data_IF_141872658942
#
_entry.id   IF_141872658942
#
_cell.length_a   1.000
_cell.length_b   1.000
_cell.length_c   1.000
_cell.angle_alpha   90.00
_cell.angle_beta   90.00
_cell.angle_gamma   90.00
#
_symmetry.space_group_name_H-M   'P 1'
#
loop_
_entity.id
_entity.type
_entity.pdbx_description
1 polymer ?
#
# COMPACT_ATOMS: atom_id res chain seq x y z
N UNK A 1 14.26 -0.44 -13.72
CA UNK A 1 13.37 -1.57 -14.14
C UNK A 1 12.73 -2.20 -13.21
N UNK A 2 12.48 -2.30 -11.62
CA UNK A 2 11.77 -2.60 -10.92
C UNK A 2 10.81 -2.09 -10.35
N UNK A 3 9.63 -1.08 -11.29
CA UNK A 3 8.62 -0.68 -11.17
C UNK A 3 7.64 -1.18 -10.84
N UNK A 4 7.40 -2.65 -11.52
CA UNK A 4 5.96 -2.64 -11.35
C UNK A 4 5.57 -3.71 -10.12
N UNK A 5 6.28 -4.05 -9.19
CA UNK A 5 6.34 -5.45 -8.23
C UNK A 5 5.59 -4.52 -7.19
N UNK A 6 5.39 -3.08 -6.64
CA UNK A 6 4.86 -2.88 -5.30
C UNK A 6 3.93 -1.89 -5.24
N UNK A 7 3.15 -1.98 -6.03
CA UNK A 7 1.83 -0.98 -6.25
C UNK A 7 0.49 -1.89 -5.64
N UNK A 8 0.89 -3.43 -5.78
CA UNK A 8 0.48 -4.33 -4.81
C UNK A 8 0.72 -4.51 -3.33
N UNK A 9 -0.68 -4.07 -2.84
CA UNK A 9 -0.37 -4.28 -1.13
C UNK A 9 0.32 -5.55 -0.46
N UNK A 10 1.46 -5.04 -0.94
CA UNK A 10 2.76 -6.38 -0.56
C UNK A 10 3.35 -6.20 0.28
N UNK A 11 3.11 -5.34 1.08
CA UNK A 11 3.62 -5.04 2.32
C UNK A 11 2.93 -6.12 3.54
N UNK A 12 1.43 -6.32 3.06
CA UNK A 12 0.77 -7.43 3.71
C UNK A 12 0.69 -8.88 2.74
N UNK A 13 1.17 -8.78 1.84
CA UNK A 13 1.81 -10.06 1.21
C UNK A 13 2.67 -11.19 1.64
N UNK A 14 3.21 -10.79 2.84
CA UNK A 14 4.22 -12.29 3.82
C UNK A 14 2.81 -12.57 3.73
N UNK A 15 1.59 -12.94 3.85
CA UNK A 15 0.67 -14.03 4.42
C UNK A 15 0.23 -14.85 3.11
N UNK A 16 0.53 -14.42 1.50
CA UNK A 16 0.30 -14.92 0.57
C UNK A 16 1.55 -15.89 0.21
N UNK A 17 1.51 -16.88 0.18
CA UNK A 17 2.07 -18.22 -0.51
C UNK A 17 3.51 -18.05 -0.36
N UNK A 18 4.32 -19.46 -0.19
CA UNK A 18 5.69 -19.87 -0.26
C UNK A 18 6.73 -19.25 -0.87
N UNK A 19 6.32 -18.77 -1.70
CA UNK A 19 7.63 -18.11 -3.02
C UNK A 19 7.19 -16.46 -2.80
N UNK A 20 7.24 -15.97 -2.05
CA UNK A 20 7.63 -14.50 -2.25
C UNK A 20 9.01 -13.94 -3.24
N UNK A 21 9.63 -15.24 -2.76
CA UNK A 21 11.02 -15.28 -3.73
C UNK A 21 10.91 -15.55 -4.71
N UNK A 22 10.26 -16.98 -5.22
CA UNK A 22 9.95 -16.95 -6.69
C UNK A 22 9.62 -15.80 -7.55
N UNK A 23 8.62 -15.04 -7.01
CA UNK A 23 7.87 -13.86 -7.59
C UNK A 23 9.18 -12.80 -7.41
N UNK A 24 10.08 -12.45 -6.36
CA UNK A 24 10.87 -11.21 -6.40
C UNK A 24 12.51 -11.58 -7.07
N UNK A 25 12.43 -12.51 -6.31
CA UNK A 25 14.09 -13.16 -7.29
C UNK A 25 13.88 -13.70 -8.17
N UNK A 26 12.64 -15.09 -8.83
CA UNK A 26 12.68 -15.16 -9.80
C UNK A 26 12.22 -14.36 -11.12
N UNK A 27 11.75 -12.96 -10.51
CA UNK A 27 11.35 -12.52 -11.69
C UNK A 27 10.14 -12.71 -11.99
N UNK A 28 9.25 -13.37 -11.65
CA UNK A 28 7.81 -13.56 -11.91
C UNK A 28 7.13 -12.56 -12.36
N UNK A 29 6.61 -12.23 -13.51
CA UNK A 29 6.07 -11.40 -13.90
C UNK A 29 4.18 -11.54 -13.68
N UNK A 30 3.28 -11.10 -12.71
CA UNK A 30 2.02 -11.29 -12.36
C UNK A 30 1.18 -10.70 -13.77
N UNK A 31 0.62 -11.75 -14.66
CA UNK A 31 -0.24 -10.86 -15.71
C UNK A 31 -1.83 -10.06 -15.01
N UNK A 32 -1.40 -8.65 -15.96
CA UNK A 32 -3.01 -8.40 -15.55
C UNK A 32 -4.14 -8.63 -15.75
N UNK A 33 -5.02 -8.94 -14.75
CA UNK A 33 -6.44 -9.35 -15.13
C UNK A 33 -6.97 -8.25 -15.04
N UNK A 34 -8.27 -7.83 -15.62
CA UNK A 34 -9.52 -7.34 -16.02
C UNK A 34 -9.25 -6.27 -14.63
N UNK A 35 -9.53 -7.18 -13.79
CA UNK A 35 -9.56 -6.52 -12.21
C UNK A 35 -8.62 -5.58 -11.65
N UNK A 36 -7.52 -6.23 -11.90
CA UNK A 36 -6.06 -5.00 -11.57
C UNK A 36 -6.21 -4.23 -12.67
N UNK A 37 -6.25 -4.44 -13.75
CA UNK A 37 -6.47 -2.92 -15.03
C UNK A 37 -7.37 -1.74 -14.57
N UNK A 38 -8.61 -2.92 -14.04
CA UNK A 38 -9.84 -1.49 -13.65
C UNK A 38 -9.42 -1.08 -12.67
N UNK A 39 -8.74 -1.29 -11.23
CA UNK A 39 -8.13 -0.73 -10.24
C UNK A 39 -6.69 0.57 -10.66
N UNK A 40 -6.22 -0.28 -11.70
CA UNK A 40 -4.72 0.79 -11.86
C UNK A 40 -5.81 2.20 -12.90
N UNK A 41 -7.07 1.69 -13.82
CA UNK A 41 -7.54 2.83 -14.75
C UNK A 41 -7.98 4.13 -13.08
N UNK A 42 -9.27 3.50 -12.26
CA UNK A 42 -9.58 3.94 -11.54
C UNK A 42 -8.53 4.76 -10.58
N UNK A 43 -7.21 4.41 -10.27
CA UNK A 43 -6.04 5.35 -9.50
C UNK A 43 -5.88 6.20 -10.14
N UNK A 44 -5.73 5.95 -11.19
CA UNK A 44 -5.06 7.06 -12.58
C UNK A 44 -6.14 7.93 -12.53
N UNK A 45 -6.80 7.95 -12.63
CA UNK A 45 -8.23 8.87 -13.31
C UNK A 45 -8.67 9.36 -11.81
N UNK A 46 -8.69 9.10 -10.90
CA UNK A 46 -8.46 10.04 -9.81
C UNK A 46 -7.18 10.74 -9.31
N UNK A 47 -6.11 9.92 -9.30
CA UNK A 47 -4.68 11.10 -9.33
C UNK A 47 -5.00 12.18 -10.81
N UNK A 48 -5.23 12.38 -11.63
CA UNK A 48 -5.43 13.33 -12.76
C UNK A 48 -6.14 14.13 -12.37
N UNK A 49 -7.29 13.97 -11.73
CA UNK A 49 -8.44 14.57 -11.35
C UNK A 49 -7.79 15.51 -10.32
N UNK A 50 -7.83 14.84 -9.24
CA UNK A 50 -7.13 15.39 -7.98
C UNK A 50 -5.86 16.39 -8.13
N UNK A 51 -5.07 16.36 -9.04
CA UNK A 51 -3.68 17.12 -9.69
C UNK A 51 -4.74 18.03 -10.50
N UNK A 52 -5.90 18.26 -11.09
CA UNK A 52 -6.18 18.86 -11.85
C UNK A 52 -5.64 18.89 -13.58
N UNK A 53 -5.14 18.02 -13.90
CA UNK A 53 -4.15 17.42 -15.17
C UNK A 53 -5.30 16.97 -15.84
N UNK A 54 -6.80 16.10 -15.37
CA UNK A 54 -7.34 15.97 -16.21
C UNK A 54 -9.12 15.84 -15.31
N UNK A 55 -10.15 15.75 -16.76
CA UNK A 55 -11.64 15.40 -15.83
C UNK A 55 -12.14 14.07 -15.75
N UNK A 56 -12.76 13.64 -14.87
CA UNK A 56 -12.95 12.43 -14.32
C UNK A 56 -13.69 11.99 -15.58
N UNK A 57 -13.64 10.76 -16.19
CA UNK A 57 -14.00 9.57 -17.31
C UNK A 57 -15.65 9.41 -16.83
N UNK A 58 -16.38 9.44 -17.85
CA UNK A 58 -17.44 9.53 -17.98
C UNK A 58 -18.16 8.38 -16.21
N UNK A 59 -17.60 7.23 -16.97
CA UNK A 59 -17.85 5.91 -16.16
C UNK A 59 -17.33 6.13 -13.95
N UNK A 60 -16.63 7.47 -14.16
CA UNK A 60 -16.26 7.86 -12.87
C UNK A 60 -16.96 8.84 -12.60
N UNK A 61 -17.48 9.66 -12.68
CA UNK A 61 -18.14 11.10 -12.87
C UNK A 61 -19.31 10.54 -11.42
N UNK A 62 -19.74 9.46 -11.74
CA UNK A 62 -20.55 9.37 -9.87
C UNK A 62 -19.44 9.13 -8.41
N UNK A 63 -18.44 9.19 -8.76
CA UNK A 63 -17.35 9.22 -8.15
C UNK A 63 -16.72 10.58 -7.21
N UNK A 64 -17.02 11.70 -8.20
CA UNK A 64 -16.85 13.02 -8.21
C UNK A 64 -17.14 13.69 -6.73
N UNK A 65 -18.43 13.63 -6.33
CA UNK A 65 -18.22 14.41 -5.33
C UNK A 65 -17.40 14.25 -3.76
N UNK A 66 -17.15 12.36 -4.00
CA UNK A 66 -16.10 11.79 -2.83
C UNK A 66 -14.82 12.49 -2.96
N UNK A 67 -14.43 12.47 -4.15
CA UNK A 67 -13.42 12.96 -4.44
C UNK A 67 -12.73 14.83 -4.32
N UNK A 68 -13.88 15.12 -4.52
CA UNK A 68 -14.19 16.73 -4.18
C UNK A 68 -14.02 17.23 -2.81
N UNK A 69 -15.07 16.03 -2.48
CA UNK A 69 -15.18 16.00 -0.47
C UNK A 69 -13.98 15.92 0.43
N UNK A 70 -13.09 15.17 -0.40
CA UNK A 70 -11.43 14.98 0.29
C UNK A 70 -10.06 16.03 -0.39
N UNK A 71 -10.46 16.54 -1.47
CA UNK A 71 -9.87 17.48 -1.65
C UNK A 71 -9.95 18.82 -0.74
N UNK A 72 -11.20 19.39 -0.86
CA UNK A 72 -11.59 20.22 -0.21
C UNK A 72 -11.16 20.18 1.50
N UNK A 73 -10.70 19.09 2.20
CA UNK A 73 -10.11 18.97 3.28
C UNK A 73 -9.06 19.53 3.70
N UNK A 74 -8.91 21.05 4.47
CA UNK A 74 -7.47 21.82 4.63
C UNK A 74 -6.78 21.30 4.60
N UNK A 75 -5.40 21.81 4.54
CA UNK A 75 -4.19 21.47 4.34
C UNK A 75 -3.38 21.15 3.31
N UNK A 76 -1.79 20.75 2.85
CA UNK A 76 -1.12 20.87 2.49
C UNK A 76 -1.44 18.97 1.41
N UNK A 77 -1.75 18.80 0.48
CA UNK A 77 -1.91 17.73 -0.18
C UNK A 77 -1.38 17.00 -1.45
N UNK A 78 -0.79 15.64 -1.11
CA UNK A 78 0.40 15.28 -1.37
C UNK A 78 -0.52 13.92 -2.38
N UNK A 79 -0.52 13.41 -3.40
CA UNK A 79 -1.20 12.93 -4.53
C UNK A 79 -0.03 11.91 -4.91
N UNK A 80 -0.46 10.35 -4.79
CA UNK A 80 0.85 9.33 -5.21
C UNK A 80 2.07 9.51 -4.56
N UNK A 81 1.74 9.98 -3.49
CA UNK A 81 2.83 9.98 -2.27
C UNK A 81 3.70 9.42 -2.31
N UNK A 82 5.49 9.48 -2.71
CA UNK A 82 6.17 8.33 -2.40
C UNK A 82 6.57 8.29 -1.18
N UNK A 83 7.05 7.21 -0.55
CA UNK A 83 7.74 7.40 1.29
C UNK A 83 8.72 6.20 0.75
N UNK A 84 10.02 6.29 1.31
CA UNK A 84 10.58 5.43 1.89
C UNK A 84 11.34 5.61 3.20
N UNK A 85 11.73 4.39 3.82
CA UNK A 85 12.57 4.94 4.97
C UNK A 85 13.68 3.36 5.06
N UNK A 86 14.88 4.15 5.48
CA UNK A 86 16.04 2.51 6.13
C UNK A 86 15.80 1.92 6.54
N UNK A 87 16.46 1.10 7.34
CA UNK A 87 16.23 0.00 8.52
C UNK A 87 15.83 0.49 9.86
N UNK A 88 17.08 2.06 9.78
CA UNK A 88 16.96 2.57 10.84
C UNK A 88 15.97 3.67 11.11
N UNK A 89 14.77 4.00 10.02
CA UNK A 89 13.58 4.47 9.95
C UNK A 89 13.91 5.70 9.62
N UNK A 90 15.10 5.94 9.36
CA UNK A 90 15.20 7.38 8.62
C UNK A 90 14.81 7.29 7.03
N UNK A 91 13.92 8.72 7.22
CA UNK A 91 13.58 8.97 5.38
C UNK A 91 14.73 8.56 4.49
N UNK A 92 14.63 8.17 2.95
CA UNK A 92 15.50 8.02 2.00
C UNK A 92 14.43 8.19 0.96
N UNK A 93 15.23 8.86 -0.13
CA UNK A 93 14.33 8.86 -1.47
C UNK A 93 14.10 7.23 -1.99
N UNK A 94 12.80 7.43 -2.59
CA UNK A 94 11.79 6.37 -2.91
C UNK A 94 12.67 5.29 -3.61
N UNK A 95 13.61 5.13 -4.40
CA UNK A 95 14.33 4.54 -5.42
C UNK A 95 16.19 4.50 -4.48
N UNK A 96 16.12 5.07 -3.53
CA UNK A 96 17.46 4.41 -2.72
C UNK A 96 18.17 3.26 -2.93
N UNK A 97 19.21 2.27 -3.28
CA UNK A 97 19.62 1.15 -2.91
C UNK A 97 19.49 0.91 -1.99
N UNK A 98 19.38 1.57 -0.38
CA UNK A 98 19.61 0.79 0.74
C UNK A 98 17.94 0.93 1.67
N UNK A 99 16.46 1.43 0.30
CA UNK A 99 15.74 1.22 1.13
C UNK A 99 15.08 -0.09 1.88
N UNK A 100 14.52 0.25 2.91
CA UNK A 100 14.43 -1.05 3.66
C UNK A 100 12.58 -1.38 3.31
N UNK A 101 11.87 -0.18 3.48
CA UNK A 101 10.22 -0.15 3.10
C UNK A 101 10.29 1.06 2.24
N UNK A 102 9.23 0.76 1.33
CA UNK A 102 8.69 2.18 0.84
C UNK A 102 6.88 1.79 0.34
N UNK A 103 6.49 2.33 0.21
CA UNK A 103 4.83 2.48 -0.49
C UNK A 103 4.86 4.24 -0.87
N UNK A 104 3.89 3.99 -1.34
CA UNK A 104 2.61 5.19 -2.16
C UNK A 104 1.72 5.22 -1.63
N UNK A 105 0.95 6.79 -0.68
CA UNK A 105 0.29 6.93 -0.47
C UNK A 105 -1.23 7.84 -1.43
N UNK A 106 -1.87 7.12 -2.23
CA UNK A 106 -2.79 7.76 -3.35
C UNK A 106 -3.27 9.20 -2.41
N UNK A 107 -3.79 9.62 -1.78
CA UNK A 107 -3.70 10.43 -1.20
C UNK A 107 -3.12 11.26 0.47
N UNK A 108 -2.74 12.08 0.30
CA UNK A 108 -2.02 12.48 1.56
C UNK A 108 -2.43 14.00 1.83
N UNK A 109 -3.02 14.00 2.91
CA UNK A 109 -3.20 16.04 3.19
C UNK A 109 -2.36 15.35 4.88
N UNK A 110 -1.67 16.53 4.96
CA UNK A 110 -0.69 17.17 6.09
C UNK A 110 -1.27 18.68 6.44
N UNK A 111 -1.70 19.04 7.82
CA UNK A 111 -2.28 20.11 7.93
C UNK A 111 -1.99 20.69 10.04
N UNK A 112 -0.79 21.49 9.69
CA UNK A 112 -0.26 21.44 11.10
C UNK A 112 0.19 20.08 11.84
N UNK A 113 -0.03 19.39 12.87
CA UNK A 113 0.28 18.11 13.83
C UNK A 113 -0.80 17.21 13.54
N UNK A 114 -1.71 17.16 12.44
CA UNK A 114 -2.15 16.23 12.12
C UNK A 114 -2.21 16.13 10.57
N UNK A 115 -2.52 14.18 10.14
CA UNK A 115 -2.04 13.88 8.81
C UNK A 115 -3.56 12.92 8.28
N UNK A 116 -3.72 13.28 7.22
CA UNK A 116 -4.81 12.30 6.61
C UNK A 116 -4.49 11.23 5.61
N UNK A 117 -4.64 10.09 5.79
CA UNK A 117 -4.17 9.56 4.39
C UNK A 117 -5.55 8.26 3.80
N UNK A 118 -5.48 8.44 2.49
CA UNK A 118 -6.75 7.50 1.76
C UNK A 118 -5.99 6.99 0.91
N UNK A 119 -6.49 5.75 1.19
CA UNK A 119 -5.93 4.77 0.06
C UNK A 119 -7.57 4.41 -0.41
N UNK A 120 -7.18 4.41 -1.74
CA UNK A 120 -8.50 4.06 -2.84
C UNK A 120 -8.76 2.65 -2.80
N UNK A 121 -9.71 2.06 -2.72
CA UNK A 121 -10.34 0.54 -3.35
C UNK A 121 -11.11 0.17 -4.20
N UNK A 122 -10.69 -0.76 -5.12
CA UNK A 122 -11.91 -1.11 -5.83
C UNK A 122 -12.16 -2.29 -5.88
N UNK A 123 -11.55 -3.18 -4.92
CA UNK A 123 -11.67 -4.83 -4.48
C UNK A 123 -13.29 -4.72 -3.79
N UNK A 124 -12.91 -6.12 -3.02
CA UNK A 124 -14.43 -6.49 -1.96
C UNK A 124 -14.24 -6.07 -0.36
N UNK A 125 -14.53 -5.39 0.21
CA UNK A 125 -14.47 -5.02 1.76
C UNK A 125 -14.13 -5.96 2.65
N UNK A 126 -14.81 -7.17 2.12
CA UNK A 126 -14.82 -8.07 3.20
C UNK A 126 -13.52 -8.93 3.53
N UNK A 127 -12.37 -7.88 3.04
CA UNK A 127 -10.95 -8.85 2.91
C UNK A 127 -9.95 -7.52 3.17
N UNK A 128 -10.72 -6.15 3.67
CA UNK A 128 -10.24 -5.32 3.93
C UNK A 128 -8.98 -5.55 4.81
N UNK A 129 -7.89 -5.18 4.96
CA UNK A 129 -6.84 -5.31 5.41
C UNK A 129 -5.75 -4.12 5.59
N UNK A 130 -6.34 -3.52 7.38
CA UNK A 130 -5.35 -2.24 8.04
C UNK A 130 -4.24 -2.15 8.24
N UNK A 131 -3.58 -3.48 8.24
CA UNK A 131 -2.12 -2.85 8.54
C UNK A 131 -1.46 -2.10 7.84
N UNK A 132 -1.67 -2.27 6.21
CA UNK A 132 -1.05 -1.13 5.15
C UNK A 132 -1.23 0.34 6.11
N UNK A 133 -2.44 0.78 6.59
CA UNK A 133 -2.81 1.88 7.04
C UNK A 133 -1.93 1.64 7.96
N UNK A 134 -1.36 1.30 9.28
CA UNK A 134 -0.57 1.27 10.01
C UNK A 134 0.79 1.54 9.71
N UNK A 135 1.39 0.77 8.55
CA UNK A 135 2.97 1.01 7.90
C UNK A 135 2.48 2.97 7.06
N UNK A 136 1.72 2.98 6.72
CA UNK A 136 1.79 4.24 5.95
C UNK A 136 1.57 5.40 6.82
N UNK A 137 0.88 5.19 7.93
CA UNK A 137 0.91 5.99 9.31
C UNK A 137 2.89 6.01 9.64
N UNK A 138 3.29 4.97 10.29
CA UNK A 138 4.83 4.89 10.55
C UNK A 138 5.52 6.07 9.36
N UNK A 139 5.32 5.46 8.28
CA UNK A 139 5.97 6.34 7.05
C UNK A 139 5.98 8.03 7.44
N UNK A 140 4.46 8.48 7.13
CA UNK A 140 4.27 9.81 7.62
C UNK A 140 5.10 10.78 8.95
N UNK A 141 4.75 9.85 9.29
CA UNK A 141 5.61 10.15 10.90
C UNK A 141 6.88 10.29 10.94
N UNK A 142 7.50 9.70 10.09
CA UNK A 142 8.97 9.38 9.86
C UNK A 142 9.33 10.88 9.13
N UNK A 143 8.26 10.76 7.57
CA UNK A 143 8.81 12.12 6.86
C UNK A 143 8.24 13.65 7.39
N UNK A 144 7.35 13.38 8.15
CA UNK A 144 6.69 14.31 9.15
C UNK A 144 6.21 14.73 10.17
N UNK A 145 8.02 15.28 10.88
CA UNK A 145 8.07 15.26 12.21
C UNK A 145 7.19 15.79 13.04
N UNK A 146 6.80 16.55 12.46
CA UNK A 146 5.41 17.59 13.32
C UNK A 146 4.14 17.16 13.18
N UNK A 147 3.58 16.23 12.30
CA UNK A 147 2.88 15.38 12.75
C UNK A 147 2.57 14.33 13.45
N UNK A 148 1.63 14.26 14.50
CA UNK A 148 1.32 14.04 15.88
C UNK A 148 0.28 13.15 15.58
N UNK A 149 -0.69 13.08 14.82
CA UNK A 149 -1.89 12.02 15.11
C UNK A 149 -1.98 11.94 13.34
N UNK A 150 -2.06 10.68 12.86
CA UNK A 150 -2.76 10.36 11.79
C UNK A 150 -3.77 9.63 11.48
N UNK A 151 -4.91 10.17 11.00
CA UNK A 151 -6.05 9.79 9.98
C UNK A 151 -5.75 8.43 8.95
N UNK A 152 -5.67 7.41 8.77
CA UNK A 152 -5.63 6.83 7.52
C UNK A 152 -7.14 5.65 7.40
N UNK A 153 -7.65 5.47 6.02
CA UNK A 153 -8.47 5.09 5.85
C UNK A 153 -8.55 4.16 4.50
N UNK A 154 -9.53 3.13 4.07
CA UNK A 154 -9.28 2.72 3.33
C UNK A 154 -10.65 2.87 2.53
N UNK A 155 -10.72 3.66 1.02
CA UNK A 155 -12.23 4.03 0.32
C UNK A 155 -12.23 3.29 -0.19
N UNK A 156 -13.35 2.59 0.17
CA UNK A 156 -13.80 1.43 -1.27
C UNK A 156 -15.11 1.88 -2.19
N UNK A 157 -14.37 2.52 -2.86
CA UNK A 157 -15.08 3.07 -4.05
C UNK A 157 -16.05 2.80 -4.57
N UNK A 158 -16.39 1.56 -4.98
CA UNK A 158 -17.62 0.89 -5.61
C UNK A 158 -18.32 0.44 -5.01
N UNK A 159 -18.45 1.01 -3.52
CA UNK A 159 -19.39 0.43 -2.24
C UNK A 159 -19.36 1.69 -1.72
N UNK A 160 -18.98 3.23 -2.10
CA UNK A 160 -19.26 3.83 -0.93
C UNK A 160 -18.47 3.73 0.27
N UNK A 161 -17.93 2.97 0.80
CA UNK A 161 -17.66 2.42 1.87
C UNK A 161 -15.83 2.85 2.28
N UNK A 162 -16.21 3.73 3.55
CA UNK A 162 -14.96 4.30 4.34
C UNK A 162 -14.47 3.22 5.20
N UNK A 163 -13.22 2.68 5.29
CA UNK A 163 -12.75 1.96 6.46
C UNK A 163 -11.76 3.01 7.21
N UNK A 164 -11.50 3.31 8.35
CA UNK A 164 -10.69 4.32 9.07
C UNK A 164 -10.38 3.83 9.95
N UNK A 165 -8.80 4.07 10.58
CA UNK A 165 -8.00 3.87 12.20
C UNK A 165 -7.23 5.24 12.49
N UNK A 166 -7.22 5.30 13.64
CA UNK A 166 -6.09 6.76 14.00
C UNK A 166 -5.38 5.93 14.57
N UNK A 167 -3.98 6.57 14.65
CA UNK A 167 -2.44 6.36 14.95
C UNK A 167 -1.78 7.92 15.52
N UNK A 168 -1.31 7.49 16.62
CA UNK A 168 -0.83 8.55 17.33
C UNK A 168 0.87 8.47 17.60
N UNK A 169 1.68 9.22 17.25
CA UNK A 169 3.09 9.18 17.40
C UNK A 169 3.70 8.42 18.39
N UNK A 170 3.38 9.39 19.82
CA UNK A 170 3.80 8.50 20.86
C UNK A 170 3.50 6.61 20.98
N UNK A 171 2.95 5.97 20.08
CA UNK A 171 2.74 4.68 20.12
C UNK A 171 3.65 4.02 18.97
N UNK A 172 4.40 5.02 18.07
CA UNK A 172 5.29 4.20 16.96
C UNK A 172 5.76 2.63 17.21
N UNK A 173 6.56 3.00 18.82
CA UNK A 173 6.98 1.40 18.99
C UNK A 173 6.53 0.64 19.03
N UNK A 174 5.19 0.67 19.56
CA UNK A 174 3.96 -0.26 19.61
C UNK A 174 3.81 -0.65 17.92
N UNK A 175 3.29 0.26 17.14
CA UNK A 175 2.69 -0.27 16.11
C UNK A 175 4.08 -0.44 15.30
N UNK A 176 5.68 -0.28 15.47
CA UNK A 176 6.46 -1.42 15.10
C UNK A 176 6.72 -2.92 15.25
N UNK A 177 6.30 -2.76 16.60
CA UNK A 177 6.56 -4.23 16.88
C UNK A 177 5.52 -5.02 16.66
N UNK A 178 4.50 -4.68 15.72
CA UNK A 178 3.40 -5.45 14.76
C UNK A 178 3.86 -6.11 13.87
N UNK A 179 5.10 -5.48 13.31
CA UNK A 179 5.69 -5.62 12.15
C UNK A 179 7.30 -6.86 12.29
N UNK A 180 7.51 -6.64 13.41
CA UNK A 180 9.11 -7.05 13.68
C UNK A 180 9.50 -8.34 13.71
N UNK A 181 7.94 -9.00 13.77
CA UNK A 181 8.00 -10.89 13.66
C UNK A 181 7.67 -10.87 12.35
N UNK A 182 7.28 -10.26 11.62
CA UNK A 182 7.21 -10.41 9.73
C UNK A 182 8.71 -10.63 9.03
N UNK A 183 8.88 -9.33 9.55
CA UNK A 183 10.49 -8.44 9.17
C UNK A 183 11.30 -9.68 9.61
N UNK A 184 11.68 -10.00 10.86
CA UNK A 184 12.48 -10.83 11.24
C UNK A 184 12.31 -12.02 10.44
N UNK A 185 11.31 -12.81 10.48
CA UNK A 185 11.30 -13.53 8.93
C UNK A 185 11.44 -13.87 7.88
N UNK A 186 11.24 -12.76 7.67
CA UNK A 186 11.63 -12.17 5.45
C UNK A 186 13.65 -12.15 5.87
N UNK A 187 14.06 -11.12 7.20
CA UNK A 187 15.41 -11.33 6.73
C UNK A 187 16.18 -13.00 7.28
N UNK A 188 15.60 -13.78 7.94
CA UNK A 188 15.98 -14.93 8.49
C UNK A 188 16.10 -15.77 7.29
N UNK A 189 14.87 -15.59 6.32
CA UNK A 189 15.00 -16.25 5.24
C UNK A 189 15.78 -15.90 4.28
N UNK A 190 16.48 -14.90 3.98
CA UNK A 190 17.69 -14.01 3.03
C UNK A 190 18.77 -14.24 3.43
N UNK A 191 18.97 -14.56 5.38
CA UNK A 191 20.25 -15.02 5.56
C UNK A 191 20.15 -16.24 5.49
N UNK A 192 19.78 -17.40 5.20
CA UNK A 192 19.89 -18.54 5.20
C UNK A 192 19.17 -19.60 3.93
N UNK A 193 18.85 -18.43 3.32
CA UNK A 193 18.40 -18.75 1.82
C UNK A 193 17.15 -20.30 2.24
N UNK A 194 16.87 -19.71 3.24
CA UNK A 194 15.41 -21.10 3.79
C UNK A 194 14.32 -19.92 3.89
N UNK A 195 13.19 -20.65 2.63
CA UNK A 195 11.84 -20.08 2.49
C UNK A 195 10.68 -20.86 3.41
N UNK A 196 10.18 -21.03 4.09
CA UNK A 196 8.95 -21.48 4.48
C UNK A 196 7.16 -21.51 3.30
N UNK A 197 7.01 -22.31 2.86
CA UNK A 197 5.91 -22.26 2.39
C UNK A 197 4.56 -22.04 3.29
N UNK A 198 3.91 -21.29 2.38
CA UNK A 198 2.34 -20.84 3.05
C UNK A 198 0.99 -21.10 2.36
N UNK A 199 1.16 -22.61 1.40
CA UNK A 199 -0.26 -22.73 1.17
C UNK A 199 -1.45 -22.00 1.19
N UNK A 200 -2.00 -21.24 0.68
CA UNK A 200 -3.49 -20.82 1.16
C UNK A 200 -4.68 -21.09 -0.11
N UNK A 201 -5.67 -20.54 0.05
CA UNK A 201 -6.78 -20.39 -1.47
C UNK A 201 -6.84 -19.44 -2.65
N UNK A 202 -4.93 -18.87 -2.64
CA UNK A 202 -4.78 -17.92 -2.84
C UNK A 202 -3.57 -18.44 -4.41
N UNK A 203 -3.45 -19.62 -4.11
CA UNK A 203 -2.17 -20.30 -4.92
C UNK A 203 -2.45 -20.56 -6.25
N UNK A 204 -4.32 -21.07 -6.46
CA UNK A 204 -4.69 -20.93 -7.71
C UNK A 204 -3.92 -19.91 -8.22
N UNK A 205 -4.36 -18.81 -8.11
CA UNK A 205 -3.59 -17.45 -8.73
C UNK A 205 -2.75 -16.70 -8.84
N UNK A 206 -1.72 -17.73 -7.91
CA UNK A 206 -0.50 -17.41 -7.94
C UNK A 206 0.50 -17.68 -9.57
N UNK A 207 1.50 -16.75 -10.25
CA UNK A 207 2.13 -16.68 -11.00
C UNK A 207 3.04 -18.31 -11.46
N UNK A 208 3.37 -18.38 -10.80
CA UNK A 208 4.50 -19.55 -10.08
C UNK A 208 3.50 -20.65 -10.46
N UNK A 209 3.43 -21.55 -11.35
CA UNK A 209 2.89 -22.75 -12.20
C UNK A 209 3.78 -23.54 -12.05
N UNK A 210 5.20 -23.78 -11.64
CA UNK A 210 5.30 -25.05 -11.29
C UNK A 210 5.62 -25.26 -9.70
N UNK A 211 5.16 -24.86 -8.81
CA UNK A 211 4.69 -24.57 -7.68
C UNK A 211 3.94 -25.72 -7.59
N UNK A 212 4.19 -26.59 -6.54
CA UNK A 212 3.30 -28.02 -6.19
C UNK A 212 1.38 -27.33 -5.48
N UNK A 213 1.80 -26.31 -5.20
CA UNK A 213 0.82 -25.85 -4.46
C UNK A 213 -0.39 -24.85 -5.27
N UNK A 214 0.34 -24.58 -6.73
CA UNK A 214 -0.46 -24.11 -7.78
C UNK A 214 -0.91 -25.34 -8.47
N UNK A 215 -2.12 -25.30 -7.99
CA UNK A 215 -3.30 -26.46 -8.49
C UNK A 215 -4.08 -25.28 -9.00
N UNK A 216 -5.01 -25.54 -10.28
CA UNK A 216 -5.91 -25.16 -11.02
C UNK A 216 -7.48 -25.16 -10.37
#
# INVERSE_FOLDING_TARGET
QAEDGIRDSSVTGVQTCALPILKVLGNYKTQDTKYTIFGKDVHKAFEDYALGTAELPKLYKKYQAIIDALIAIDGNKYIEHEMALRIDYTPCPFDAPDYWVRGIADLLIVKDDQAYIVDYKTGNDKYADTKQLKLMALMVFNHFPAVKTVKAGLLFVLKNRFIDEYYTRDKMDKYWADFRPDLMRLEMSFDTDKWLKRPSGLCKFCPVSSCEFNRE
#
